data_IF_251652465182
#
_entry.id   IF_251652465182
#
_cell.length_a   1.000
_cell.length_b   1.000
_cell.length_c   1.000
_cell.angle_alpha   90.00
_cell.angle_beta   90.00
_cell.angle_gamma   90.00
#
_symmetry.space_group_name_H-M   'P 1'
#
loop_
_entity.id
_entity.type
_entity.pdbx_description
1 polymer ?
#
# COMPACT_ATOMS: atom_id res chain seq x y z
N UNK A 1 -33.51 -4.62 -12.23
CA UNK A 1 -34.21 -4.27 -10.89
C UNK A 1 -33.35 -4.76 -9.66
N UNK A 2 -33.20 -3.60 -9.00
CA UNK A 2 -32.09 -3.59 -7.70
C UNK A 2 -32.87 -3.44 -6.00
N UNK A 3 -32.97 -4.59 -5.46
CA UNK A 3 -33.72 -4.44 -4.54
C UNK A 3 -33.06 -3.20 -3.46
N UNK A 4 -33.58 -1.94 -3.25
CA UNK A 4 -33.10 -1.42 -2.21
C UNK A 4 -33.24 -2.08 -0.76
N UNK A 5 -32.41 -1.82 0.07
CA UNK A 5 -32.15 -2.09 1.63
C UNK A 5 -32.35 -1.53 1.95
N UNK A 6 -33.45 -0.77 2.74
CA UNK A 6 -33.89 0.26 3.62
C UNK A 6 -32.98 -0.01 5.07
N UNK A 7 -32.17 1.32 4.64
CA UNK A 7 -31.38 1.55 6.34
C UNK A 7 -32.79 1.33 7.53
N UNK A 8 -31.66 0.29 8.21
CA UNK A 8 -32.44 -0.04 9.62
C UNK A 8 -32.62 1.14 10.19
N UNK A 9 -33.27 2.00 11.09
CA UNK A 9 -33.53 3.15 11.56
C UNK A 9 -32.81 3.04 12.80
N UNK A 10 -32.03 3.95 13.34
CA UNK A 10 -31.41 3.94 14.73
C UNK A 10 -32.35 4.11 15.66
N UNK A 11 -33.71 3.87 15.56
CA UNK A 11 -34.90 3.79 16.34
C UNK A 11 -35.13 2.24 16.36
N UNK A 12 -34.99 1.29 15.49
CA UNK A 12 -35.34 0.08 15.37
C UNK A 12 -34.09 -0.73 16.24
N UNK A 13 -32.85 0.09 16.46
CA UNK A 13 -31.01 -0.87 17.05
C UNK A 13 -31.62 -0.48 18.30
N UNK A 14 -32.47 0.57 18.97
CA UNK A 14 -32.27 1.07 19.94
C UNK A 14 -33.92 0.11 20.90
N UNK A 15 -34.59 -0.24 20.26
CA UNK A 15 -35.81 -0.54 20.47
C UNK A 15 -35.77 -1.75 21.16
N UNK A 16 -34.81 -3.03 20.08
CA UNK A 16 -34.12 -4.07 20.09
C UNK A 16 -33.49 -4.37 21.62
N UNK A 17 -32.62 -3.28 21.92
CA UNK A 17 -31.20 -3.37 22.63
C UNK A 17 -32.06 -2.62 24.17
N UNK A 18 -33.20 -2.47 24.12
CA UNK A 18 -34.24 -1.90 25.43
C UNK A 18 -34.77 -3.34 25.86
N UNK A 19 -35.38 -4.03 24.71
CA UNK A 19 -35.88 -5.27 24.54
C UNK A 19 -35.09 -6.55 25.48
N UNK A 20 -34.05 -6.23 25.08
CA UNK A 20 -32.97 -7.28 25.05
C UNK A 20 -32.87 -7.49 26.84
N UNK A 21 -32.48 -5.88 27.51
CA UNK A 21 -32.06 -5.77 28.76
C UNK A 21 -33.24 -6.14 29.48
N UNK A 22 -34.71 -5.84 29.10
CA UNK A 22 -35.43 -5.89 29.51
C UNK A 22 -35.99 -7.74 30.21
N UNK A 23 -35.76 -8.07 28.97
CA UNK A 23 -35.84 -9.90 28.81
C UNK A 23 -34.52 -10.76 30.04
N UNK A 24 -33.92 -9.89 30.66
CA UNK A 24 -32.29 -10.26 31.13
C UNK A 24 -31.87 -11.24 30.39
N UNK A 25 -32.04 -10.84 29.42
CA UNK A 25 -30.48 -11.23 28.21
C UNK A 25 -29.67 -10.22 27.92
N UNK A 26 -29.25 -9.56 28.90
CA UNK A 26 -27.95 -8.83 28.84
C UNK A 26 -26.74 -9.62 28.69
N UNK A 27 -26.24 -10.46 28.96
CA UNK A 27 -24.75 -11.16 28.37
C UNK A 27 -25.38 -10.96 26.82
N UNK A 28 -26.16 -11.33 26.26
CA UNK A 28 -26.21 -11.24 24.49
C UNK A 28 -26.49 -9.79 24.05
N UNK A 29 -26.20 -8.74 24.59
CA UNK A 29 -25.90 -7.18 24.21
C UNK A 29 -24.50 -6.86 23.81
N UNK A 30 -23.87 -7.93 23.15
CA UNK A 30 -23.16 -7.67 22.35
C UNK A 30 -23.79 -7.32 20.61
N UNK A 31 -23.50 -6.40 20.26
CA UNK A 31 -24.05 -6.41 18.52
C UNK A 31 -24.09 -7.45 17.85
N UNK A 32 -25.40 -7.99 17.43
CA UNK A 32 -24.99 -9.43 17.07
C UNK A 32 -24.23 -10.12 16.45
N UNK A 33 -23.65 -11.06 16.59
CA UNK A 33 -21.90 -11.54 15.66
C UNK A 33 -22.46 -11.84 14.19
N UNK A 34 -23.25 -11.09 13.11
CA UNK A 34 -23.40 -11.00 12.44
C UNK A 34 -22.29 -10.08 11.34
N UNK A 35 -21.21 -9.92 12.40
CA UNK A 35 -20.09 -9.33 11.76
C UNK A 35 -19.58 -10.14 10.51
N UNK A 36 -20.11 -9.73 9.34
CA UNK A 36 -19.64 -10.17 8.01
C UNK A 36 -18.04 -10.32 8.30
N UNK A 37 -16.95 -11.32 8.06
CA UNK A 37 -16.01 -11.16 8.19
C UNK A 37 -15.32 -10.64 6.83
N UNK A 38 -15.83 -9.89 5.73
CA UNK A 38 -15.95 -8.75 4.93
C UNK A 38 -14.86 -7.90 5.08
N UNK A 39 -15.29 -7.18 6.48
CA UNK A 39 -15.19 -5.44 6.40
C UNK A 39 -13.49 -5.04 7.61
N UNK A 40 -13.68 -6.61 8.32
CA UNK A 40 -12.22 -6.43 9.07
C UNK A 40 -11.07 -7.24 8.39
N UNK A 41 -9.91 -7.15 8.04
CA UNK A 41 -8.82 -7.58 7.83
C UNK A 41 -8.38 -8.55 8.63
N UNK A 42 -7.54 -9.26 7.91
CA UNK A 42 -6.74 -10.54 8.90
C UNK A 42 -5.59 -9.60 9.75
N UNK A 43 -5.22 -10.03 10.49
CA UNK A 43 -3.96 -9.25 11.50
C UNK A 43 -2.47 -9.47 10.11
N UNK A 44 -1.75 -8.12 10.43
CA UNK A 44 -0.84 -8.13 9.73
C UNK A 44 0.04 -6.63 10.45
N UNK A 45 1.63 -6.83 10.26
CA UNK A 45 2.38 -5.75 10.60
C UNK A 45 2.50 -4.61 9.72
N UNK A 46 2.84 -3.44 10.57
CA UNK A 46 2.97 -2.37 10.45
C UNK A 46 4.38 -1.67 11.55
N UNK A 47 5.49 -1.54 10.77
CA UNK A 47 6.82 -0.96 11.37
C UNK A 47 6.72 -1.82 12.67
N UNK A 48 6.61 -3.19 13.11
CA UNK A 48 6.77 -4.24 14.04
C UNK A 48 5.29 -4.34 14.83
N UNK A 49 4.30 -3.36 15.08
CA UNK A 49 3.33 -3.21 15.47
C UNK A 49 2.02 -3.80 15.47
N UNK A 50 1.12 -4.96 15.31
CA UNK A 50 -0.23 -5.69 14.84
C UNK A 50 -1.42 -4.72 14.85
N UNK A 51 -1.43 -4.38 13.04
CA UNK A 51 -2.50 -3.56 12.85
C UNK A 51 -3.70 -4.54 12.17
N UNK A 52 -5.10 -4.25 12.02
CA UNK A 52 -5.68 -4.54 11.36
C UNK A 52 -6.62 -3.69 10.30
N UNK A 53 -7.05 -4.10 8.69
CA UNK A 53 -7.67 -3.30 8.20
C UNK A 53 -9.01 -2.93 8.66
N UNK A 54 -9.93 -2.19 8.44
CA UNK A 54 -11.07 -1.93 8.71
C UNK A 54 -11.81 -0.95 8.22
N UNK A 55 -12.88 -1.33 6.94
CA UNK A 55 -13.35 -1.22 6.13
C UNK A 55 -14.30 0.62 6.14
N UNK A 56 -14.78 0.47 7.57
CA UNK A 56 -15.81 0.91 8.19
C UNK A 56 -15.73 1.21 9.78
N UNK A 57 -14.51 2.00 10.04
CA UNK A 57 -14.37 1.68 11.70
C UNK A 57 -15.34 2.41 12.63
N UNK A 58 -16.51 2.84 12.66
CA UNK A 58 -17.96 3.77 13.29
C UNK A 58 -18.76 2.30 13.61
N UNK A 59 -18.66 1.36 12.09
CA UNK A 59 -19.75 -0.13 12.07
C UNK A 59 -19.83 -0.92 13.22
N UNK A 60 -17.96 -0.87 13.67
CA UNK A 60 -17.26 -1.81 14.65
C UNK A 60 -17.34 -0.79 15.91
N UNK A 61 -17.95 0.13 16.08
CA UNK A 61 -17.97 1.18 17.31
C UNK A 61 -16.56 1.79 17.91
N UNK A 62 -15.68 1.87 17.02
CA UNK A 62 -14.68 2.85 17.47
C UNK A 62 -15.57 3.98 16.75
N UNK A 63 -15.09 5.04 17.57
CA UNK A 63 -15.55 6.59 17.53
C UNK A 63 -14.45 7.54 17.04
N UNK A 64 -14.56 8.12 15.98
CA UNK A 64 -12.88 8.98 15.49
C UNK A 64 -12.96 9.88 16.77
N UNK A 65 -11.81 10.33 17.05
CA UNK A 65 -11.15 11.46 17.73
C UNK A 65 -10.88 12.63 17.03
N UNK A 66 -10.08 12.59 16.17
CA UNK A 66 -9.50 13.45 15.61
C UNK A 66 -8.13 12.64 14.61
N UNK A 67 -7.24 13.87 13.99
CA UNK A 67 -6.60 13.27 13.37
C UNK A 67 -5.16 13.71 14.60
N UNK A 68 -3.89 13.15 14.33
CA UNK A 68 -2.34 13.30 15.42
C UNK A 68 -2.10 14.52 15.65
N UNK A 69 -1.92 15.18 14.24
CA UNK A 69 -2.05 16.61 13.77
C UNK A 69 -2.57 17.76 14.78
N UNK A 70 -4.10 17.22 14.47
CA UNK A 70 -5.06 18.04 15.52
C UNK A 70 -4.47 17.79 17.00
N UNK A 71 -4.87 17.17 17.59
CA UNK A 71 -5.27 16.52 18.68
C UNK A 71 -3.34 16.89 19.62
N UNK A 72 -2.14 16.81 18.91
CA UNK A 72 -1.04 16.63 19.58
C UNK A 72 -0.11 18.11 18.43
N UNK A 73 -1.01 19.02 18.61
CA UNK A 73 -0.25 19.96 17.18
C UNK A 73 1.15 20.61 18.21
N UNK A 74 1.82 20.52 18.83
CA UNK A 74 3.02 21.01 19.74
C UNK A 74 4.17 19.63 18.92
N UNK A 75 3.65 18.46 19.58
CA UNK A 75 4.40 17.25 19.25
C UNK A 75 4.49 16.97 17.70
N UNK A 76 3.01 16.88 16.83
CA UNK A 76 2.76 16.35 15.46
C UNK A 76 2.91 18.13 14.68
N UNK A 77 3.88 18.42 13.96
CA UNK A 77 4.24 19.51 13.16
C UNK A 77 4.01 19.28 11.72
N UNK A 78 3.00 18.78 11.52
CA UNK A 78 3.25 18.14 10.13
C UNK A 78 1.75 17.26 9.61
N UNK A 79 0.93 17.25 8.68
CA UNK A 79 -0.32 16.87 8.40
C UNK A 79 -0.30 15.14 7.84
N UNK A 80 0.83 14.26 7.86
CA UNK A 80 1.19 13.11 7.36
C UNK A 80 2.40 12.88 6.95
N UNK A 81 2.40 11.44 6.59
CA UNK A 81 3.69 11.60 5.76
C UNK A 81 4.15 10.82 4.29
N UNK A 82 4.34 11.10 3.39
CA UNK A 82 4.65 11.19 1.82
C UNK A 82 5.05 9.43 1.87
N UNK A 83 4.01 8.85 0.92
CA UNK A 83 3.79 7.49 0.43
C UNK A 83 5.35 7.51 -0.56
N UNK A 84 5.74 8.15 -1.01
CA UNK A 84 6.82 8.46 -2.71
C UNK A 84 7.63 9.20 -1.86
N UNK A 85 8.66 8.73 -2.83
CA UNK A 85 10.05 9.67 -2.11
C UNK A 85 10.41 11.06 -2.64
N UNK A 86 9.46 11.76 -3.55
CA UNK A 86 9.34 12.72 -4.62
C UNK A 86 8.99 14.13 -3.64
N UNK A 87 7.94 13.48 -2.42
CA UNK A 87 6.88 14.22 -1.46
C UNK A 87 5.70 14.90 -2.63
N UNK A 88 5.11 14.27 -3.25
CA UNK A 88 3.90 14.52 -4.13
C UNK A 88 3.38 13.83 -4.00
N UNK A 89 2.82 12.61 -3.50
CA UNK A 89 1.42 11.99 -3.59
C UNK A 89 1.35 11.77 -2.76
N UNK A 90 0.27 10.38 -2.31
CA UNK A 90 -0.33 10.51 -0.86
C UNK A 90 0.02 10.67 -0.13
N UNK A 91 -0.83 10.66 1.32
CA UNK A 91 -0.12 11.06 2.96
C UNK A 91 -0.65 9.99 3.27
N UNK A 92 0.40 9.23 4.11
CA UNK A 92 -0.48 8.37 5.68
C UNK A 92 -0.31 9.78 6.71
N UNK A 93 -1.77 9.83 7.08
CA UNK A 93 -2.39 10.84 8.31
C UNK A 93 -2.70 9.81 9.54
N UNK A 94 -1.91 10.16 10.42
CA UNK A 94 -2.19 9.19 11.57
C UNK A 94 -3.79 9.98 12.49
N UNK A 95 -4.67 8.79 12.61
CA UNK A 95 -6.30 8.88 13.67
C UNK A 95 -5.95 8.12 14.56
N UNK A 96 -6.96 8.67 15.55
CA UNK A 96 -6.98 8.12 17.14
C UNK A 96 -8.21 8.16 16.99
N UNK A 97 -8.97 6.87 16.99
CA UNK A 97 -10.19 6.25 17.61
C UNK A 97 -10.13 5.84 18.91
N UNK A 98 -11.70 6.07 19.61
CA UNK A 98 -11.96 5.72 20.79
C UNK A 98 -12.55 4.20 20.59
N UNK A 99 -12.32 3.59 21.51
CA UNK A 99 -13.23 1.86 21.66
C UNK A 99 -14.02 2.17 22.24
N UNK A 100 -15.14 1.25 22.45
CA UNK A 100 -16.64 1.57 23.30
C UNK A 100 -16.08 1.03 24.75
N UNK A 101 -16.20 2.01 25.77
CA UNK A 101 -16.11 2.13 27.06
C UNK A 101 -16.21 1.00 27.88
N UNK A 102 -15.59 0.18 28.67
CA UNK A 102 -16.31 -0.73 29.55
C UNK A 102 -15.31 0.02 30.98
N UNK A 103 -16.63 0.54 31.90
CA UNK A 103 -16.13 1.40 33.41
C UNK A 103 -15.45 2.45 33.44
N UNK A 104 -16.46 3.34 32.15
CA UNK A 104 -16.40 4.56 32.00
C UNK A 104 -15.01 5.69 31.90
N UNK A 105 -13.78 4.63 31.51
CA UNK A 105 -12.59 5.26 31.33
C UNK A 105 -12.90 4.86 29.34
N UNK A 106 -12.33 6.23 28.80
CA UNK A 106 -12.33 6.21 27.35
C UNK A 106 -10.84 5.23 27.13
N UNK A 107 -10.96 4.24 26.08
CA UNK A 107 -9.68 3.70 25.64
C UNK A 107 -9.77 4.02 24.35
N UNK A 108 -8.21 4.49 23.99
CA UNK A 108 -8.02 5.29 22.27
C UNK A 108 -6.62 4.11 22.15
N UNK A 109 -7.21 4.35 20.57
CA UNK A 109 -6.51 3.67 19.66
C UNK A 109 -5.49 4.15 18.29
N UNK A 110 -4.27 3.96 18.18
CA UNK A 110 -3.67 4.44 16.71
C UNK A 110 -4.41 4.08 15.83
N UNK A 111 -3.96 4.93 14.53
CA UNK A 111 -4.60 4.10 13.41
C UNK A 111 -3.93 5.24 12.02
N UNK A 112 -4.10 4.34 11.33
CA UNK A 112 -3.74 5.52 9.81
C UNK A 112 -5.00 5.44 9.14
N UNK A 113 -5.43 6.70 8.34
CA UNK A 113 -6.39 7.41 7.44
C UNK A 113 -6.12 6.19 6.23
N UNK A 114 -7.29 5.57 5.60
CA UNK A 114 -6.45 5.64 4.19
C UNK A 114 -5.88 6.27 3.62
N UNK A 115 -5.10 6.83 3.02
CA UNK A 115 -4.84 8.14 1.73
C UNK A 115 -5.15 7.92 0.75
N UNK A 116 -6.23 6.58 0.30
CA UNK A 116 -7.00 6.86 -0.83
C UNK A 116 -8.63 6.93 -0.62
N UNK A 117 -9.14 6.60 0.50
CA UNK A 117 -10.27 6.30 0.59
C UNK A 117 -10.84 7.24 1.73
N UNK A 118 -12.24 8.10 1.93
CA UNK A 118 -12.45 8.28 3.47
C UNK A 118 -13.46 7.31 4.11
N UNK A 119 -12.77 6.81 5.03
CA UNK A 119 -13.22 6.01 6.31
C UNK A 119 -12.49 5.12 6.79
N UNK A 120 -12.21 4.31 5.44
CA UNK A 120 -11.46 3.27 6.02
C UNK A 120 -10.00 3.21 6.82
N UNK A 121 -9.80 2.41 7.90
CA UNK A 121 -8.37 3.03 8.41
C UNK A 121 -7.71 1.20 8.92
N UNK A 122 -6.76 1.84 8.73
CA UNK A 122 -5.41 1.05 9.37
C UNK A 122 -5.51 0.80 10.91
N UNK A 123 -5.73 0.14 12.03
CA UNK A 123 -5.53 0.29 13.49
C UNK A 123 -5.09 -0.93 14.34
N UNK A 124 -3.50 -0.09 14.81
CA UNK A 124 -3.13 -0.97 16.24
C UNK A 124 -3.84 -0.63 17.43
N UNK A 125 -3.99 -1.60 18.41
CA UNK A 125 -4.92 -2.14 19.33
C UNK A 125 -4.50 -1.79 20.22
N UNK A 126 -3.33 -1.69 20.35
CA UNK A 126 -2.45 -1.10 21.68
C UNK A 126 -3.41 0.38 22.12
N UNK A 127 -3.47 0.10 23.73
CA UNK A 127 -4.46 1.19 23.83
C UNK A 127 -4.19 1.87 25.08
N UNK A 128 -4.57 3.26 24.98
CA UNK A 128 -3.78 4.41 25.97
C UNK A 128 -4.92 4.89 26.57
N UNK A 129 -4.83 5.34 27.35
CA UNK A 129 -6.16 6.81 28.53
C UNK A 129 -5.88 8.30 27.82
N UNK A 130 -4.37 8.18 27.24
CA UNK A 130 -4.27 9.45 27.20
C UNK A 130 -4.35 9.90 25.77
N UNK A 131 -5.01 11.00 25.13
CA UNK A 131 -5.30 11.27 23.61
C UNK A 131 -4.09 12.23 23.36
N UNK A 132 -3.00 12.04 23.80
CA UNK A 132 -1.97 13.14 23.19
C UNK A 132 -0.34 11.72 22.97
N UNK A 133 -0.64 10.83 23.67
CA UNK A 133 0.41 9.48 23.51
C UNK A 133 -0.26 8.51 22.36
N UNK A 134 -1.85 8.60 22.43
CA UNK A 134 -2.74 7.98 20.81
C UNK A 134 -2.00 8.51 19.91
N UNK A 135 -2.33 9.83 19.84
CA UNK A 135 -1.64 10.63 18.56
C UNK A 135 -0.19 10.68 17.99
N UNK A 136 0.46 10.79 19.45
CA UNK A 136 2.02 10.61 18.97
C UNK A 136 1.98 8.66 18.45
N UNK A 137 1.60 8.23 18.66
CA UNK A 137 1.61 6.44 18.76
C UNK A 137 1.03 6.43 16.93
N UNK A 138 0.00 7.62 16.76
CA UNK A 138 -0.74 6.94 15.54
C UNK A 138 0.56 7.91 14.39
N UNK A 139 1.23 8.93 14.93
CA UNK A 139 1.82 9.45 13.67
C UNK A 139 2.71 8.71 13.39
N UNK A 140 3.44 8.27 14.85
CA UNK A 140 4.98 7.15 14.52
C UNK A 140 4.41 5.99 13.53
N UNK A 141 2.88 5.20 13.45
CA UNK A 141 2.27 3.85 13.06
C UNK A 141 2.36 5.02 11.45
N UNK A 142 2.26 6.28 11.35
CA UNK A 142 1.75 6.51 9.73
C UNK A 142 3.24 6.91 8.90
N UNK A 143 4.12 7.10 9.71
CA UNK A 143 5.86 7.03 9.24
C UNK A 143 6.25 5.99 8.57
N UNK A 144 6.06 4.77 9.54
CA UNK A 144 6.49 3.23 9.33
C UNK A 144 5.67 2.83 8.49
N UNK A 145 4.36 3.13 7.82
CA UNK A 145 3.89 2.45 7.08
C UNK A 145 4.06 3.44 5.44
N UNK A 146 4.08 4.61 5.55
CA UNK A 146 4.97 5.65 4.55
C UNK A 146 6.23 4.92 4.63
N UNK A 147 7.18 4.58 5.30
CA UNK A 147 8.39 4.05 4.91
C UNK A 147 8.42 2.35 4.25
N UNK A 148 7.45 2.04 4.53
CA UNK A 148 7.74 0.44 4.39
C UNK A 148 6.51 0.71 2.76
N UNK A 149 5.42 1.24 2.52
CA UNK A 149 5.03 2.20 1.12
C UNK A 149 6.41 2.24 0.08
N UNK A 150 7.05 3.17 0.26
CA UNK A 150 8.16 4.04 -0.05
C UNK A 150 9.31 3.20 -0.68
N UNK A 151 9.38 1.69 0.26
CA UNK A 151 10.54 0.98 0.13
C UNK A 151 9.88 0.00 -1.23
N UNK A 152 8.40 -0.74 -0.44
CA UNK A 152 7.60 -1.01 -2.20
C UNK A 152 7.72 -0.55 -3.50
N UNK A 153 7.70 0.67 -3.40
CA UNK A 153 7.30 1.47 -4.57
C UNK A 153 8.90 1.38 -5.00
N UNK A 154 9.69 1.69 -4.40
CA UNK A 154 11.06 1.49 -5.19
C UNK A 154 11.39 0.37 -5.67
N UNK A 155 11.26 -1.07 -4.55
CA UNK A 155 11.52 -2.40 -5.63
C UNK A 155 10.33 -2.35 -6.51
N UNK A 156 9.27 -2.33 -6.37
CA UNK A 156 8.59 -2.50 -7.35
C UNK A 156 8.68 -1.93 -8.93
N UNK A 157 8.89 -0.31 -9.04
CA UNK A 157 9.46 0.26 -10.27
C UNK A 157 10.79 -0.23 -10.33
N UNK A 158 11.81 -0.44 -9.53
CA UNK A 158 12.99 -1.77 -9.90
C UNK A 158 12.31 -2.77 -10.55
N UNK A 159 11.60 -3.38 -10.50
CA UNK A 159 11.22 -4.49 -11.02
C UNK A 159 10.49 -4.52 -12.60
N UNK A 160 9.60 -3.04 -12.37
CA UNK A 160 9.42 -2.99 -13.60
C UNK A 160 10.49 -2.46 -15.00
N UNK A 161 11.02 -2.00 -14.36
CA UNK A 161 12.63 -1.34 -15.11
C UNK A 161 13.19 -2.45 -15.60
N UNK A 162 13.66 -3.73 -14.51
CA UNK A 162 14.17 -4.69 -15.21
C UNK A 162 13.29 -5.73 -15.76
N UNK A 163 12.08 -5.64 -15.80
CA UNK A 163 11.46 -6.77 -16.91
C UNK A 163 11.40 -5.67 -18.43
N UNK A 164 11.50 -4.48 -18.14
CA UNK A 164 11.58 -3.67 -19.30
C UNK A 164 12.97 -3.81 -20.13
N UNK A 165 13.98 -4.28 -19.56
CA UNK A 165 15.29 -4.08 -19.73
C UNK A 165 15.21 -5.31 -20.68
N UNK A 166 14.35 -6.65 -20.38
CA UNK A 166 14.74 -7.91 -20.21
C UNK A 166 14.26 -8.02 -21.99
N UNK A 167 12.95 -7.27 -21.65
CA UNK A 167 12.56 -7.28 -23.14
C UNK A 167 13.04 -6.18 -24.48
N UNK A 168 13.65 -5.44 -24.10
CA UNK A 168 14.92 -4.18 -24.71
C UNK A 168 15.68 -5.37 -25.48
N UNK A 169 16.63 -5.90 -24.60
CA UNK A 169 17.60 -6.59 -24.79
C UNK A 169 16.76 -7.90 -25.86
N UNK A 170 15.44 -8.87 -25.71
CA UNK A 170 15.15 -9.33 -26.60
C UNK A 170 14.53 -8.92 -28.21
N UNK A 171 14.28 -7.92 -27.99
CA UNK A 171 13.75 -7.00 -28.98
C UNK A 171 15.33 -6.15 -29.53
N UNK A 172 16.16 -6.10 -29.39
CA UNK A 172 17.87 -5.76 -29.44
C UNK A 172 18.42 -6.95 -30.38
N UNK A 173 18.27 -8.12 -29.83
CA UNK A 173 18.40 -9.74 -30.31
C UNK A 173 18.11 -10.14 -31.62
N UNK A 174 16.37 -9.67 -31.47
CA UNK A 174 15.81 -10.15 -33.19
C UNK A 174 16.33 -9.06 -34.33
N UNK A 175 16.25 -8.02 -33.91
CA UNK A 175 16.99 -7.08 -34.73
C UNK A 175 18.09 -7.30 -34.80
N UNK A 176 19.08 -7.73 -34.67
CA UNK A 176 20.37 -8.23 -34.74
C UNK A 176 20.39 -9.40 -35.65
N UNK A 177 19.78 -10.67 -35.40
CA UNK A 177 19.69 -11.38 -35.77
C UNK A 177 19.06 -11.29 -37.21
N UNK A 178 17.86 -10.57 -37.55
CA UNK A 178 16.79 -10.14 -38.79
C UNK A 178 18.26 -8.80 -39.15
N UNK A 179 18.88 -8.27 -39.48
CA UNK A 179 19.81 -7.67 -40.13
C UNK A 179 20.86 -9.21 -40.53
N UNK A 180 21.34 -9.87 -39.57
CA UNK A 180 21.92 -11.30 -40.53
C UNK A 180 21.74 -11.98 -41.43
N UNK A 181 20.49 -11.83 -41.14
CA UNK A 181 19.67 -12.76 -41.94
C UNK A 181 19.05 -12.16 -43.36
N UNK A 182 18.80 -11.01 -43.16
CA UNK A 182 19.02 -10.26 -44.67
C UNK A 182 20.48 -9.95 -45.22
N UNK A 183 21.32 -10.04 -44.45
CA UNK A 183 22.63 -9.37 -45.05
C UNK A 183 23.02 -11.22 -46.17
N UNK A 184 23.33 -12.09 -44.77
CA UNK A 184 23.92 -13.16 -45.48
C UNK A 184 23.86 -13.86 -46.88
N UNK A 185 22.62 -13.53 -47.31
CA UNK A 185 22.52 -13.91 -48.57
C UNK A 185 23.02 -13.07 -49.88
N UNK A 186 23.44 -11.26 -49.42
CA UNK A 186 23.98 -10.59 -50.58
C UNK A 186 25.65 -10.19 -49.64
N UNK A 187 26.14 -11.02 -49.43
CA UNK A 187 27.37 -10.99 -48.33
C UNK A 187 28.23 -10.55 -49.73
N UNK A 188 28.41 -11.26 -50.36
CA UNK A 188 29.34 -11.00 -51.86
C UNK A 188 28.99 -9.74 -52.76
N UNK A 189 27.69 -9.06 -53.24
CA UNK A 189 27.14 -8.17 -53.70
C UNK A 189 27.27 -6.92 -53.26
N UNK A 190 28.13 -6.50 -51.87
CA UNK A 190 28.09 -5.35 -50.98
C UNK A 190 29.40 -4.77 -51.44
N UNK A 191 29.36 -3.46 -51.46
CA UNK A 191 30.66 -2.95 -51.67
C UNK A 191 31.46 -2.43 -49.78
N UNK A 192 31.96 -1.83 -50.13
CA UNK A 192 33.17 -1.76 -48.43
C UNK A 192 32.23 -0.81 -47.82
N UNK A 193 31.65 0.00 -48.23
CA UNK A 193 31.01 1.29 -47.44
C UNK A 193 30.28 0.83 -47.23
N UNK A 194 28.99 -0.64 -47.33
CA UNK A 194 27.75 -0.98 -47.14
C UNK A 194 28.20 -1.64 -45.73
N UNK A 195 29.28 -2.40 -45.96
CA UNK A 195 29.56 -3.69 -44.80
C UNK A 195 30.07 -3.17 -43.94
N UNK A 196 30.86 -1.70 -44.12
CA UNK A 196 31.26 -1.07 -42.58
C UNK A 196 30.12 -0.36 -42.14
N UNK A 197 28.88 -0.25 -42.45
CA UNK A 197 27.86 0.64 -41.71
C UNK A 197 27.16 -0.15 -41.17
N UNK A 198 27.15 -1.38 -41.75
CA UNK A 198 26.19 -2.96 -41.37
C UNK A 198 26.93 -3.38 -39.99
N UNK A 199 28.18 -3.41 -40.02
CA UNK A 199 28.96 -3.72 -39.00
C UNK A 199 28.82 -2.98 -37.76
N UNK A 200 28.92 -1.20 -37.90
CA UNK A 200 28.23 -0.43 -37.11
C UNK A 200 27.42 -0.67 -36.21
N UNK A 201 26.01 -0.78 -37.28
CA UNK A 201 24.43 -1.17 -36.62
C UNK A 201 24.51 -2.23 -36.03
N UNK A 202 25.56 -3.73 -35.91
CA UNK A 202 25.46 -4.66 -35.63
C UNK A 202 26.47 -4.39 -33.89
N UNK A 203 27.62 -3.21 -33.79
CA UNK A 203 28.24 -3.20 -32.91
C UNK A 203 27.41 -2.13 -32.33
N UNK A 204 26.66 -1.59 -32.51
CA UNK A 204 25.87 -0.35 -31.62
C UNK A 204 24.95 -1.17 -31.13
N UNK A 205 23.82 -2.17 -31.69
CA UNK A 205 22.87 -3.15 -30.92
C UNK A 205 23.19 -3.82 -29.99
N UNK A 206 24.90 -4.70 -30.10
CA UNK A 206 25.68 -5.50 -29.27
C UNK A 206 25.94 -4.34 -28.02
N UNK A 207 26.39 -3.59 -28.25
CA UNK A 207 26.76 -1.96 -27.08
C UNK A 207 25.61 -1.79 -26.27
N UNK A 208 24.38 -1.42 -26.89
CA UNK A 208 23.26 -1.58 -26.17
C UNK A 208 22.46 -2.54 -25.70
N UNK A 209 22.29 -3.55 -25.99
CA UNK A 209 22.25 -5.16 -25.58
C UNK A 209 23.41 -4.96 -24.30
N UNK A 210 24.51 -4.89 -24.37
CA UNK A 210 25.84 -4.97 -22.84
C UNK A 210 25.76 -4.26 -22.02
N UNK A 211 25.33 -2.80 -21.98
CA UNK A 211 24.23 -1.84 -20.90
C UNK A 211 23.43 -1.81 -20.45
N UNK A 212 22.32 -2.93 -21.22
CA UNK A 212 21.08 -3.04 -20.65
C UNK A 212 21.46 -4.55 -19.99
N UNK A 213 22.09 -5.22 -19.92
CA UNK A 213 22.43 -6.40 -19.08
C UNK A 213 23.23 -6.03 -17.80
N UNK A 214 24.14 -4.86 -18.16
CA UNK A 214 24.76 -4.39 -16.73
C UNK A 214 23.64 -3.46 -15.81
N UNK A 215 23.16 -2.51 -16.40
CA UNK A 215 22.12 -2.06 -15.70
C UNK A 215 20.77 -3.14 -15.17
N UNK A 216 20.33 -4.36 -15.88
CA UNK A 216 19.84 -5.10 -15.28
C UNK A 216 20.35 -5.99 -13.81
N UNK A 217 21.41 -6.14 -14.48
CA UNK A 217 22.56 -6.54 -13.28
C UNK A 217 22.44 -6.32 -11.68
N UNK A 218 22.76 -4.92 -12.06
CA UNK A 218 22.58 -3.79 -10.86
C UNK A 218 21.07 -3.86 -10.21
N UNK A 219 20.59 -3.50 -10.96
CA UNK A 219 19.09 -3.75 -10.46
C UNK A 219 18.74 -4.99 -9.50
N UNK A 220 19.24 -6.34 -10.08
CA UNK A 220 19.15 -7.21 -9.63
C UNK A 220 19.71 -7.35 -8.14
N UNK A 221 21.52 -7.42 -8.20
CA UNK A 221 22.07 -6.93 -6.99
C UNK A 221 21.57 -6.19 -6.20
N UNK A 222 20.94 -4.89 -6.31
CA UNK A 222 20.05 -4.14 -5.55
C UNK A 222 18.84 -4.53 -4.82
N UNK A 223 18.12 -5.30 -5.22
CA UNK A 223 16.71 -5.47 -5.37
C UNK A 223 16.69 -6.65 -5.13
N UNK A 224 17.38 -7.86 -5.85
CA UNK A 224 16.93 -9.07 -5.99
C UNK A 224 16.34 -9.71 -4.86
N UNK A 225 16.84 -9.71 -3.77
CA UNK A 225 16.85 -10.07 -2.47
C UNK A 225 16.00 -9.78 -1.38
N UNK A 226 14.67 -8.67 -2.17
CA UNK A 226 13.89 -7.93 -1.24
C UNK A 226 12.75 -9.00 -1.22
N UNK A 227 11.76 -8.75 -0.29
CA UNK A 227 10.33 -9.97 -0.17
C UNK A 227 9.77 -9.40 -1.12
N UNK A 228 9.79 -8.10 -1.61
CA UNK A 228 8.49 -7.50 -2.58
C UNK A 228 9.26 -7.56 -3.81
N UNK A 229 10.00 -8.08 -4.29
CA UNK A 229 10.25 -8.91 -5.90
C UNK A 229 9.67 -9.78 -6.25
N UNK A 230 9.37 -10.71 -5.36
CA UNK A 230 8.82 -11.51 -5.82
C UNK A 230 6.99 -11.43 -6.17
N UNK A 231 6.75 -10.36 -5.29
CA UNK A 231 5.27 -10.00 -5.27
C UNK A 231 4.36 -9.72 -6.61
#
# INVERSE_FOLDING_TARGET
MRLAYPTRDCGFALHWARANVASGKAWGIGYPSFIPAATIGAPFKVGGDFCRWIETPDQYGLRFVGFADNIAPRSVRHTGWFLDDEGMGEKARGVVFRLPSRNGRALLVAGIADPYNNGPAIVSFEATEDETTAAIWADHLADRYAAAERDYQRVTSARARFDELADHISGERKQCLALIAELKPRMRSFGPATCKALRGAVADLLESIGQARQERAGIFDAFGSHPAWES
#
